data_IF_272648462077
#
_entry.id   IF_272648462077
#
_cell.length_a   1.000
_cell.length_b   1.000
_cell.length_c   1.000
_cell.angle_alpha   90.00
_cell.angle_beta   90.00
_cell.angle_gamma   90.00
#
_symmetry.space_group_name_H-M   'P 1'
#
loop_
_entity.id
_entity.type
_entity.pdbx_description
1 polymer ?
#
# COMPACT_ATOMS: atom_id res chain seq x y z
N UNK A 1 6.19 4.75 -12.52
CA UNK A 1 7.04 3.85 -13.52
C UNK A 1 6.24 2.28 -12.52
N UNK A 2 6.18 1.56 -13.35
CA UNK A 2 5.24 0.02 -12.97
C UNK A 2 6.85 -1.26 -12.72
N UNK A 3 6.94 -1.75 -12.07
CA UNK A 3 8.25 -2.41 -11.76
C UNK A 3 7.17 -4.17 -11.73
N UNK A 4 7.41 -4.97 -12.66
CA UNK A 4 7.29 -6.15 -13.19
C UNK A 4 8.15 -7.17 -12.51
N UNK A 5 8.18 -7.95 -11.29
CA UNK A 5 9.40 -8.98 -10.61
C UNK A 5 9.45 -10.46 -11.36
N UNK A 6 8.63 -10.41 -12.30
CA UNK A 6 9.25 -11.60 -13.06
C UNK A 6 10.16 -11.38 -14.17
N UNK A 7 10.14 -10.58 -14.60
CA UNK A 7 11.29 -10.01 -15.94
C UNK A 7 12.10 -9.28 -15.34
N UNK A 8 11.89 -8.31 -14.37
CA UNK A 8 13.00 -7.67 -13.49
C UNK A 8 13.04 -6.68 -14.33
N UNK A 9 11.99 -5.73 -14.58
CA UNK A 9 11.96 -4.42 -15.83
C UNK A 9 10.73 -3.65 -15.09
N UNK A 10 11.13 -2.33 -15.88
CA UNK A 10 10.48 -1.36 -15.33
C UNK A 10 9.64 -1.23 -16.55
N UNK A 11 8.53 -0.64 -16.27
CA UNK A 11 7.84 0.16 -17.66
C UNK A 11 6.73 1.24 -17.25
N UNK A 12 6.63 2.28 -18.56
CA UNK A 12 5.96 3.26 -18.20
C UNK A 12 4.75 2.97 -16.85
N UNK A 13 4.52 4.06 -16.69
CA UNK A 13 2.65 3.81 -15.81
C UNK A 13 2.29 5.41 -16.51
N UNK A 14 2.58 5.73 -17.73
CA UNK A 14 1.90 7.19 -18.38
C UNK A 14 2.49 8.12 -17.26
N UNK A 15 1.80 9.70 -17.75
CA UNK A 15 2.55 10.31 -16.82
C UNK A 15 1.50 11.38 -16.46
N UNK A 16 1.32 12.06 -14.71
CA UNK A 16 0.16 12.58 -14.09
C UNK A 16 0.18 13.99 -15.30
N UNK A 17 -1.10 14.58 -14.84
CA UNK A 17 -1.21 16.00 -15.40
C UNK A 17 -0.87 16.99 -14.70
N UNK A 18 -0.55 16.85 -13.24
CA UNK A 18 -0.07 17.40 -12.09
C UNK A 18 1.54 16.70 -11.50
N UNK A 19 1.98 17.41 -10.81
CA UNK A 19 3.20 17.16 -10.06
C UNK A 19 3.43 16.70 -8.47
N UNK A 20 3.66 15.20 -8.65
CA UNK A 20 3.12 14.56 -7.44
C UNK A 20 4.71 14.58 -6.34
N UNK A 21 4.75 15.67 -5.78
CA UNK A 21 5.80 16.17 -4.82
C UNK A 21 5.78 15.83 -3.65
N UNK A 22 6.63 16.27 -2.71
CA UNK A 22 6.72 16.51 -1.15
C UNK A 22 4.89 16.74 -0.87
N UNK A 23 4.35 15.81 0.19
CA UNK A 23 3.03 15.83 0.81
C UNK A 23 2.05 15.69 -0.29
N UNK A 24 2.31 14.32 -1.17
CA UNK A 24 1.46 13.61 -2.15
C UNK A 24 1.32 11.97 -1.28
N UNK A 25 -0.01 11.58 -1.46
CA UNK A 25 -0.20 10.44 -0.90
C UNK A 25 -0.77 9.26 -2.60
N UNK A 26 -0.54 8.00 -2.53
CA UNK A 26 -1.14 7.11 -3.11
C UNK A 26 -1.52 6.42 -2.75
N UNK A 27 -2.76 5.58 -3.47
CA UNK A 27 -3.38 4.49 -2.52
C UNK A 27 -3.89 3.46 -3.43
N UNK A 28 -4.32 2.03 -3.03
CA UNK A 28 -4.76 1.53 -4.01
C UNK A 28 -6.90 1.38 -4.08
N UNK A 29 -7.57 1.45 -4.93
CA UNK A 29 -8.61 1.60 -4.69
C UNK A 29 -9.51 0.17 -4.98
N UNK A 30 -10.54 -0.23 -4.58
CA UNK A 30 -11.34 -1.72 -4.46
C UNK A 30 -11.65 -1.68 -5.93
N UNK A 31 -11.59 -0.81 -6.67
CA UNK A 31 -11.95 -1.45 -8.13
C UNK A 31 -10.42 -1.39 -8.72
N UNK A 32 -9.42 -1.15 -8.37
CA UNK A 32 -7.70 -1.74 -9.10
C UNK A 32 -7.57 -0.62 -9.68
N UNK A 33 -7.90 0.51 -9.43
CA UNK A 33 -7.40 2.15 -9.94
C UNK A 33 -6.52 2.58 -8.61
N UNK A 34 -5.36 3.36 -8.97
CA UNK A 34 -4.86 4.09 -8.10
C UNK A 34 -4.98 5.59 -7.68
N UNK A 35 -5.77 5.97 -6.36
CA UNK A 35 -5.95 6.92 -6.19
C UNK A 35 -4.62 8.45 -5.98
N UNK A 36 -4.40 9.36 -6.39
CA UNK A 36 -3.21 10.08 -6.40
C UNK A 36 -3.98 11.68 -6.05
N UNK A 37 -3.54 11.91 -4.61
CA UNK A 37 -3.35 13.44 -4.56
C UNK A 37 -2.67 13.74 -3.62
N UNK A 38 -2.93 15.24 -3.72
CA UNK A 38 -1.90 16.25 -2.54
C UNK A 38 -0.99 16.40 -3.37
N UNK A 39 0.53 17.30 -2.57
CA UNK A 39 1.50 17.67 -2.79
C UNK A 39 1.51 19.44 -3.06
N UNK A 40 3.31 19.60 -2.34
CA UNK A 40 3.85 20.72 -2.39
C UNK A 40 4.91 21.10 -3.58
N UNK A 41 4.54 21.54 -4.43
CA UNK A 41 5.21 21.91 -5.38
C UNK A 41 6.29 22.56 -5.19
N UNK A 42 6.39 23.48 -4.64
CA UNK A 42 6.73 24.90 -4.02
C UNK A 42 6.17 24.97 -2.77
N UNK A 43 7.04 26.11 -1.50
CA UNK A 43 6.41 26.63 -0.47
C UNK A 43 5.42 27.10 -0.72
N UNK A 44 4.30 27.17 0.13
CA UNK A 44 3.26 27.55 0.27
C UNK A 44 2.34 27.25 -0.83
N UNK A 45 2.78 26.58 -1.92
CA UNK A 45 1.83 26.01 -3.09
C UNK A 45 1.26 24.56 -3.00
N UNK A 46 -0.09 24.58 -3.22
CA UNK A 46 -0.68 23.31 -2.87
C UNK A 46 -1.05 22.33 -3.80
N UNK A 47 -1.10 21.60 -4.39
CA UNK A 47 -1.89 20.75 -5.77
C UNK A 47 -3.06 20.01 -4.81
N UNK A 48 -4.05 20.37 -5.10
CA UNK A 48 -5.17 20.65 -4.89
C UNK A 48 -6.34 19.10 -5.54
N UNK A 49 -5.81 18.89 -6.79
CA UNK A 49 -6.51 17.98 -7.95
C UNK A 49 -6.21 16.67 -7.08
N UNK A 50 -7.23 16.01 -7.57
CA UNK A 50 -6.93 14.56 -7.47
C UNK A 50 -7.07 13.73 -8.72
N UNK A 51 -6.34 12.72 -8.76
CA UNK A 51 -6.54 12.24 -10.59
C UNK A 51 -6.72 10.55 -9.98
N UNK A 52 -6.82 9.96 -10.88
CA UNK A 52 -7.05 8.16 -10.85
C UNK A 52 -6.54 7.71 -12.02
N UNK A 53 -5.42 6.74 -11.70
CA UNK A 53 -4.63 6.39 -12.46
C UNK A 53 -5.05 4.91 -12.62
N UNK A 54 -6.05 4.64 -14.11
CA UNK A 54 -6.31 3.35 -14.47
C UNK A 54 -4.93 2.00 -15.19
N UNK A 55 -4.07 1.59 -14.29
CA UNK A 55 -3.11 0.19 -14.95
C UNK A 55 -3.93 -0.38 -16.12
N UNK A 56 -2.55 -0.55 -16.99
CA UNK A 56 -3.21 -1.56 -18.16
C UNK A 56 -4.09 -2.80 -17.76
N UNK A 57 -3.56 -3.13 -17.12
CA UNK A 57 -4.80 -4.69 -16.74
C UNK A 57 -5.97 -4.61 -16.76
N UNK A 58 -6.48 -3.09 -16.44
CA UNK A 58 -7.97 -2.48 -16.89
C UNK A 58 -8.41 -2.56 -18.32
N UNK A 59 -7.62 -2.50 -19.11
CA UNK A 59 -7.53 -2.61 -20.61
C UNK A 59 -7.02 -4.18 -21.51
N UNK A 60 -7.83 -4.19 -22.80
CA UNK A 60 -7.61 -5.00 -23.88
C UNK A 60 -6.14 -4.24 -24.54
N UNK A 61 -5.87 -4.58 -25.35
CA UNK A 61 -4.69 -4.22 -26.31
C UNK A 61 -4.60 -3.21 -27.30
N UNK A 62 -5.97 -3.17 -27.67
CA UNK A 62 -7.19 -2.46 -28.39
C UNK A 62 -7.68 -1.00 -27.97
N UNK A 63 -7.16 -1.07 -26.50
CA UNK A 63 -7.07 0.06 -25.36
C UNK A 63 -8.93 0.00 -24.57
N UNK A 64 -9.81 -0.96 -25.57
CA UNK A 64 -11.17 -0.90 -25.18
C UNK A 64 -11.12 -1.54 -23.25
N UNK A 65 -12.09 -1.17 -22.38
CA UNK A 65 -12.25 -2.05 -21.25
C UNK A 65 -11.58 -3.62 -21.24
N UNK A 66 -11.40 -3.90 -20.13
CA UNK A 66 -10.72 -5.70 -20.07
C UNK A 66 -12.09 -6.36 -19.45
N UNK A 67 -12.23 -7.13 -19.44
CA UNK A 67 -13.66 -8.07 -18.82
C UNK A 67 -13.25 -8.15 -17.68
N UNK A 68 -13.54 -8.01 -16.52
CA UNK A 68 -13.35 -8.26 -14.55
C UNK A 68 -14.18 -9.54 -14.50
N UNK A 69 -13.81 -10.28 -13.86
CA UNK A 69 -13.82 -12.10 -13.21
C UNK A 69 -14.75 -10.60 -12.48
N UNK A 70 -16.11 -11.67 -12.21
CA UNK A 70 -17.13 -11.26 -11.15
C UNK A 70 -16.52 -11.91 -9.63
N UNK A 71 -16.89 -10.78 -8.58
CA UNK A 71 -16.62 -10.54 -7.43
C UNK A 71 -17.05 -11.79 -7.17
N UNK A 72 -16.60 -12.31 -5.91
CA UNK A 72 -17.23 -13.65 -4.91
C UNK A 72 -18.49 -13.19 -4.36
N UNK A 73 -19.54 -13.44 -4.83
CA UNK A 73 -20.95 -13.38 -4.42
C UNK A 73 -21.08 -13.97 -3.00
N UNK A 74 -20.33 -14.71 -2.47
CA UNK A 74 -20.16 -14.82 -0.88
C UNK A 74 -18.71 -14.81 0.04
N UNK A 75 -17.97 -13.93 -0.08
CA UNK A 75 -16.95 -13.25 0.19
C UNK A 75 -16.82 -13.15 1.70
N UNK A 76 -15.95 -13.57 2.46
CA UNK A 76 -16.68 -13.83 3.75
C UNK A 76 -16.18 -12.49 4.55
N UNK A 77 -16.69 -11.99 4.93
CA UNK A 77 -16.60 -10.69 6.51
C UNK A 77 -14.92 -10.86 7.32
N UNK A 78 -15.27 -12.05 7.59
CA UNK A 78 -13.56 -13.02 8.21
C UNK A 78 -13.35 -13.79 7.83
N UNK A 79 -11.55 -14.17 7.95
CA UNK A 79 -10.91 -15.49 7.58
C UNK A 79 -9.83 -15.51 9.30
N UNK A 80 -9.63 -16.21 8.85
CA UNK A 80 -8.59 -16.93 10.14
C UNK A 80 -7.32 -17.41 9.30
N UNK A 81 -6.29 -17.81 10.15
CA UNK A 81 -4.83 -18.37 9.39
C UNK A 81 -5.43 -19.75 9.36
N UNK A 82 -4.63 -20.34 8.01
CA UNK A 82 -4.78 -21.71 7.11
C UNK A 82 -6.38 -22.33 7.05
N UNK A 83 -7.25 -21.83 7.33
CA UNK A 83 -8.74 -22.00 7.74
C UNK A 83 -8.89 -22.34 5.59
N UNK A 84 -9.90 -23.24 5.46
CA UNK A 84 -10.06 -23.42 4.02
C UNK A 84 -11.55 -22.15 4.08
N UNK A 85 -12.21 -21.75 3.23
CA UNK A 85 -13.43 -21.31 2.68
C UNK A 85 -13.61 -21.04 0.97
N UNK A 86 -15.02 -20.89 0.70
CA UNK A 86 -15.26 -21.07 -0.15
C UNK A 86 -15.73 -19.95 -1.25
N UNK A 87 -15.15 -19.71 -1.94
CA UNK A 87 -15.66 -18.29 -2.70
C UNK A 87 -16.40 -18.96 -4.27
N UNK A 88 -17.50 -18.26 -4.38
CA UNK A 88 -18.81 -18.63 -5.83
C UNK A 88 -18.11 -17.60 -6.31
N UNK A 89 -18.15 -17.68 -7.90
CA UNK A 89 -18.14 -17.29 -9.07
C UNK A 89 -18.47 -17.71 -10.18
N UNK A 90 -18.90 -17.28 -11.39
CA UNK A 90 -19.17 -17.95 -12.92
C UNK A 90 -18.13 -18.04 -13.27
N UNK A 91 -16.67 -17.25 -13.24
CA UNK A 91 -15.96 -16.73 -13.67
C UNK A 91 -14.32 -18.00 -13.24
N UNK A 92 -15.33 -18.76 -12.31
CA UNK A 92 -14.21 -19.52 -11.43
C UNK A 92 -13.14 -20.23 -12.24
N UNK A 93 -13.55 -20.83 -13.38
CA UNK A 93 -12.53 -21.56 -14.04
C UNK A 93 -11.46 -20.26 -15.00
N UNK A 94 -11.67 -19.41 -15.33
CA UNK A 94 -10.70 -18.31 -15.42
C UNK A 94 -10.02 -17.62 -14.47
N UNK A 95 -9.96 -17.79 -13.23
CA UNK A 95 -9.03 -17.47 -12.22
C UNK A 95 -8.04 -18.02 -12.09
N UNK A 96 -6.79 -17.08 -12.36
CA UNK A 96 -5.70 -17.76 -12.10
C UNK A 96 -4.51 -17.08 -10.97
N UNK A 97 -5.37 -16.13 -10.04
CA UNK A 97 -5.08 -15.88 -8.70
C UNK A 97 -5.92 -15.02 -7.80
N UNK A 98 -5.69 -15.23 -6.57
CA UNK A 98 -6.60 -14.65 -6.00
C UNK A 98 -5.24 -13.76 -4.62
N UNK A 99 -5.77 -12.76 -4.44
CA UNK A 99 -4.69 -11.48 -4.07
C UNK A 99 -5.94 -11.09 -2.25
N UNK A 100 -4.85 -10.74 -1.75
CA UNK A 100 -5.16 -10.12 -0.23
C UNK A 100 -4.44 -8.76 -0.54
N UNK A 101 -4.76 -6.99 -0.52
CA UNK A 101 -4.03 -6.21 -0.40
C UNK A 101 -4.31 -5.95 0.63
N UNK A 102 -3.36 -5.41 1.64
CA UNK A 102 -3.65 -4.97 3.00
C UNK A 102 -4.02 -3.72 2.88
N UNK A 103 -5.33 -2.97 3.56
CA UNK A 103 -5.49 -1.36 3.18
C UNK A 103 -4.26 -0.52 3.49
N UNK A 104 -3.97 0.57 2.98
CA UNK A 104 -2.70 1.34 2.72
C UNK A 104 -2.70 2.36 3.55
N UNK A 105 -2.06 2.85 4.49
CA UNK A 105 -2.15 4.52 4.83
C UNK A 105 -0.74 5.09 4.95
N UNK A 106 -0.91 6.00 4.09
CA UNK A 106 0.42 6.99 3.19
C UNK A 106 0.11 8.24 3.54
N UNK A 107 1.78 8.33 4.18
CA UNK A 107 2.56 10.18 4.25
C UNK A 107 3.54 9.87 4.54
N UNK A 108 3.98 11.24 3.59
CA UNK A 108 5.63 10.94 2.97
C UNK A 108 6.37 10.09 2.65
N UNK A 109 5.78 9.67 1.68
CA UNK A 109 6.32 8.44 1.14
C UNK A 109 6.19 7.31 1.80
N UNK A 110 5.77 7.42 2.79
CA UNK A 110 5.80 5.86 3.67
C UNK A 110 4.33 4.99 3.81
N UNK A 111 4.26 3.87 3.17
CA UNK A 111 3.26 3.32 3.77
C UNK A 111 3.54 2.42 4.78
N UNK A 112 2.40 2.37 5.47
CA UNK A 112 2.50 1.59 7.14
C UNK A 112 2.24 0.18 7.14
N UNK A 113 0.99 -0.17 5.93
CA UNK A 113 0.13 -1.21 6.08
C UNK A 113 0.04 -1.77 4.75
N UNK A 114 0.19 -1.29 3.27
CA UNK A 114 -0.12 -2.12 2.25
C UNK A 114 0.59 -3.53 2.36
N UNK A 115 0.24 -4.30 1.68
CA UNK A 115 1.17 -5.17 1.30
C UNK A 115 0.08 -6.25 0.53
N UNK A 116 0.82 -7.31 -0.11
CA UNK A 116 0.41 -8.21 -1.17
C UNK A 116 0.62 -9.63 -0.05
N UNK A 117 -0.95 -10.19 -0.49
CA UNK A 117 -0.65 -12.00 0.28
C UNK A 117 -1.12 -12.58 -1.01
N UNK A 118 -0.85 -13.41 -1.62
CA UNK A 118 -1.39 -14.60 -2.27
C UNK A 118 -2.12 -15.03 -1.81
N UNK A 119 -3.20 -16.12 -2.31
CA UNK A 119 -3.77 -17.08 -1.44
C UNK A 119 -3.76 -18.30 -2.18
N UNK A 120 -3.18 -19.61 -1.35
CA UNK A 120 -3.55 -20.77 -2.14
C UNK A 120 -5.16 -21.20 -2.53
N UNK A 121 -5.59 -21.86 -3.50
CA UNK A 121 -6.71 -22.35 -4.18
C UNK A 121 -7.45 -23.44 -4.79
N UNK A 122 -7.49 -24.11 -5.14
CA UNK A 122 -8.54 -24.92 -6.44
C UNK A 122 -10.09 -24.72 -6.75
N UNK A 123 -9.98 -24.52 -8.11
CA UNK A 123 -10.62 -24.50 -8.84
C UNK A 123 -11.90 -25.54 -8.83
N UNK A 124 -12.98 -25.15 -9.08
CA UNK A 124 -14.09 -26.18 -9.26
C UNK A 124 -15.60 -25.36 -10.00
N UNK A 125 -16.44 -26.18 -10.14
CA UNK A 125 -17.27 -25.95 -11.27
C UNK A 125 -18.11 -24.24 -10.31
N UNK A 126 -18.09 -22.96 -10.91
CA UNK A 126 -18.60 -21.91 -10.21
C UNK A 126 -18.27 -21.84 -8.80
N UNK A 127 -17.32 -22.56 -8.34
CA UNK A 127 -16.28 -22.12 -7.23
C UNK A 127 -15.03 -22.48 -6.92
N UNK A 128 -14.60 -21.75 -6.10
CA UNK A 128 -13.39 -21.80 -5.45
C UNK A 128 -12.90 -22.32 -4.15
N UNK A 129 -12.35 -23.18 -3.76
CA UNK A 129 -12.06 -23.53 -2.35
C UNK A 129 -10.33 -22.96 -2.15
N UNK A 130 -10.46 -22.15 -0.94
CA UNK A 130 -9.39 -21.28 -0.52
C UNK A 130 -8.70 -21.50 0.23
N UNK A 131 -7.27 -21.47 0.87
CA UNK A 131 -7.02 -21.42 2.01
C UNK A 131 -6.80 -20.24 2.55
N UNK A 132 -6.99 -19.55 3.67
CA UNK A 132 -6.17 -18.61 4.30
C UNK A 132 -4.96 -18.62 4.39
N UNK A 133 -4.13 -17.10 4.60
CA UNK A 133 -3.25 -17.40 5.38
C UNK A 133 -2.18 -17.85 6.20
N UNK A 134 -1.15 -18.45 6.01
CA UNK A 134 -0.68 -19.41 7.22
C UNK A 134 -0.17 -18.48 8.16
N UNK A 135 -0.04 -17.68 8.75
CA UNK A 135 0.22 -17.05 10.04
C UNK A 135 0.03 -15.42 9.64
N UNK A 136 0.27 -14.66 10.82
CA UNK A 136 0.29 -12.99 11.13
C UNK A 136 1.12 -12.50 10.29
N UNK A 137 2.25 -12.99 10.47
CA UNK A 137 3.75 -13.04 10.03
C UNK A 137 3.24 -12.43 8.93
N UNK A 138 2.79 -13.71 8.00
CA UNK A 138 2.70 -13.21 6.93
C UNK A 138 1.57 -12.05 6.79
N UNK A 139 0.41 -12.20 6.95
CA UNK A 139 -0.67 -11.67 7.21
C UNK A 139 -1.23 -11.12 8.59
N UNK A 140 -0.87 -10.06 8.57
CA UNK A 140 -1.24 -9.36 9.89
C UNK A 140 -2.84 -9.32 9.96
N UNK A 141 -3.34 -9.09 11.20
CA UNK A 141 -4.68 -8.71 11.70
C UNK A 141 -4.99 -7.67 10.78
N UNK A 142 -6.37 -7.56 10.52
CA UNK A 142 -6.66 -6.38 9.87
C UNK A 142 -8.10 -6.40 8.63
N UNK A 143 -8.11 -5.37 7.98
CA UNK A 143 -8.85 -5.14 6.98
C UNK A 143 -7.76 -5.43 5.23
N UNK A 144 -8.19 -6.22 4.83
CA UNK A 144 -7.70 -6.45 3.08
C UNK A 144 -9.00 -6.36 2.05
N UNK A 145 -8.41 -6.00 1.06
CA UNK A 145 -9.37 -5.85 -0.67
C UNK A 145 -8.95 -7.19 -1.13
N UNK A 146 -10.14 -8.16 -0.93
CA UNK A 146 -10.04 -8.97 -1.87
C UNK A 146 -10.29 -9.16 -3.36
N UNK A 147 -9.30 -9.49 -4.18
CA UNK A 147 -9.23 -9.63 -5.64
C UNK A 147 -9.46 -11.00 -6.53
N UNK A 148 -10.07 -11.24 -7.31
CA UNK A 148 -9.86 -12.76 -7.49
C UNK A 148 -9.44 -11.87 -9.40
N UNK A 149 -8.01 -12.79 -9.85
CA UNK A 149 -7.41 -12.41 -10.91
C UNK A 149 -7.35 -13.19 -12.08
N UNK A 150 -8.27 -13.01 -13.02
CA UNK A 150 -8.42 -13.61 -14.34
C UNK A 150 -6.82 -13.82 -14.81
N UNK A 151 -6.86 -15.32 -15.85
CA UNK A 151 -5.63 -15.12 -16.52
C UNK A 151 -5.05 -14.04 -18.06
N UNK A 152 -6.00 -13.10 -17.75
CA UNK A 152 -5.16 -11.81 -18.41
C UNK A 152 -4.66 -10.54 -17.49
N UNK A 153 -4.90 -11.39 -16.43
CA UNK A 153 -4.28 -9.88 -15.40
C UNK A 153 -5.21 -9.80 -14.60
N UNK A 154 -6.40 -9.10 -15.17
CA UNK A 154 -7.70 -8.24 -14.69
C UNK A 154 -8.07 -8.78 -13.33
N UNK A 155 -7.78 -7.95 -12.78
CA UNK A 155 -8.85 -8.31 -11.28
C UNK A 155 -10.28 -7.99 -11.07
N UNK A 156 -10.72 -8.40 -10.30
CA UNK A 156 -12.27 -8.61 -10.09
C UNK A 156 -12.57 -7.23 -9.32
N UNK A 157 -13.48 -6.49 -9.05
CA UNK A 157 -13.64 -5.12 -8.15
C UNK A 157 -13.54 -6.31 -6.36
N UNK A 158 -12.95 -5.62 -5.32
CA UNK A 158 -12.82 -5.96 -4.15
C UNK A 158 -13.61 -6.57 -3.54
N UNK A 159 -13.66 -7.40 -2.73
CA UNK A 159 -14.63 -7.69 -0.87
C UNK A 159 -13.83 -6.82 -0.08
N UNK A 160 -14.02 -6.73 0.14
CA UNK A 160 -13.73 -6.26 1.72
C UNK A 160 -13.47 -7.40 3.20
N UNK A 161 -12.42 -8.52 3.47
CA UNK A 161 -12.47 -8.94 4.46
C UNK A 161 -11.18 -9.02 5.78
N UNK A 162 -12.38 -8.97 7.04
CA UNK A 162 -10.99 -9.25 7.73
C UNK A 162 -10.27 -9.78 8.25
N UNK A 163 -8.89 -9.90 8.24
CA UNK A 163 -8.12 -11.18 9.11
C UNK A 163 -8.22 -10.85 10.57
N UNK A 164 -8.86 -12.15 11.20
CA UNK A 164 -8.82 -12.17 12.56
C UNK A 164 -8.07 -13.26 12.90
N UNK A 165 -7.21 -13.35 14.40
CA UNK A 165 -6.40 -14.21 14.70
C UNK A 165 -5.21 -13.61 15.80
N UNK A 166 -4.59 -14.21 16.13
CA UNK A 166 -3.56 -13.44 17.69
C UNK A 166 -2.75 -13.11 16.28
N UNK A 167 -2.04 -11.53 16.90
CA UNK A 167 -1.30 -10.89 16.34
C UNK A 167 0.38 -11.69 16.06
N UNK A 168 1.42 -11.28 15.42
CA UNK A 168 2.57 -11.67 15.49
C UNK A 168 2.87 -11.89 16.44
N UNK A 169 3.91 -13.06 17.21
CA UNK A 169 4.68 -12.92 18.51
C UNK A 169 5.58 -11.49 18.16
N UNK A 170 5.80 -10.87 19.33
CA UNK A 170 6.61 -9.78 19.23
C UNK A 170 7.72 -10.18 19.78
N UNK A 171 8.85 -10.77 19.02
CA UNK A 171 10.32 -10.79 19.74
C UNK A 171 10.26 -10.63 21.34
N UNK A 172 10.69 -11.10 22.16
CA UNK A 172 10.79 -10.22 23.38
C UNK A 172 12.14 -9.32 23.32
N UNK A 173 11.77 -7.85 23.69
CA UNK A 173 13.07 -6.97 23.81
C UNK A 173 13.53 -7.80 25.25
N UNK A 174 14.75 -7.72 24.66
CA UNK A 174 16.04 -7.75 25.48
C UNK A 174 16.55 -6.33 25.24
N UNK A 175 16.12 -6.04 26.57
CA UNK A 175 16.86 -4.42 26.80
C UNK A 175 18.17 -4.82 27.47
N UNK A 176 19.53 -4.92 26.74
CA UNK A 176 20.55 -4.95 26.99
C UNK A 176 20.86 -3.62 27.61
N UNK A 177 20.95 -3.32 28.72
CA UNK A 177 21.85 -2.49 29.59
C UNK A 177 22.76 -2.35 28.69
N UNK A 178 23.13 -1.21 27.91
CA UNK A 178 24.38 -0.98 27.66
C UNK A 178 25.66 -0.59 28.32
N UNK A 179 26.57 -1.46 28.60
CA UNK A 179 28.00 -1.49 29.42
C UNK A 179 28.33 -0.17 28.37
N UNK A 180 27.76 1.26 28.65
CA UNK A 180 29.07 2.45 28.16
C UNK A 180 29.45 2.14 29.56
N UNK A 181 31.08 2.40 29.18
CA UNK A 181 32.34 2.82 29.90
C UNK A 181 31.97 4.20 30.28
N UNK A 182 31.58 4.74 31.66
CA UNK A 182 32.11 6.03 31.93
C UNK A 182 32.46 6.73 31.39
N UNK A 183 31.61 7.63 30.34
CA UNK A 183 33.14 8.65 29.48
C UNK A 183 33.21 9.38 30.42
N UNK A 184 34.63 9.91 30.55
CA UNK A 184 35.40 11.02 30.63
C UNK A 184 35.09 11.89 29.72
N UNK A 185 33.78 13.13 30.03
CA UNK A 185 33.75 14.20 29.06
C UNK A 185 34.44 14.86 30.20
N UNK A 186 35.54 15.73 29.51
CA UNK A 186 35.95 17.08 29.90
C UNK A 186 34.66 18.20 29.29
N UNK A 187 33.89 18.67 29.93
CA UNK A 187 33.35 19.73 29.68
C UNK A 187 34.28 21.27 29.18
N UNK A 188 35.11 21.37 28.69
CA UNK A 188 35.30 22.61 27.85
C UNK A 188 34.01 23.72 27.55
N UNK A 189 33.91 24.39 28.53
CA UNK A 189 32.57 25.36 28.17
C UNK A 189 33.45 26.32 27.37
N UNK A 190 33.46 26.61 26.17
CA UNK A 190 33.35 27.44 24.63
C UNK A 190 32.11 28.06 25.12
N UNK A 191 31.74 28.93 26.13
CA UNK A 191 31.05 30.49 26.57
C UNK A 191 31.45 30.63 24.53
N UNK A 192 29.99 30.39 23.67
CA UNK A 192 29.73 30.93 22.45
C UNK A 192 28.62 32.59 22.82
N UNK A 193 29.08 33.18 23.38
CA UNK A 193 28.42 34.57 23.36
C UNK A 193 27.76 34.70 22.33
N UNK A 194 26.58 34.30 21.85
CA UNK A 194 25.81 35.10 20.70
C UNK A 194 25.77 36.49 20.01
N UNK A 195 26.42 37.10 19.43
CA UNK A 195 26.81 38.43 19.50
C UNK A 195 25.55 38.81 18.70
N UNK A 196 24.46 40.23 19.74
CA UNK A 196 23.56 40.39 19.81
C UNK A 196 22.90 40.73 18.34
N UNK A 197 22.14 40.25 17.40
CA UNK A 197 21.88 41.08 16.58
C UNK A 197 21.54 42.32 16.30
N UNK A 198 22.23 43.33 15.27
CA UNK A 198 21.73 44.66 15.11
C UNK A 198 20.35 44.78 14.92
N UNK A 199 19.30 44.97 15.57
CA UNK A 199 18.38 45.98 15.59
C UNK A 199 17.99 47.17 14.00
N UNK A 200 17.48 46.93 13.05
CA UNK A 200 17.66 47.25 11.74
C UNK A 200 15.75 48.20 11.80
N UNK A 201 15.60 48.78 12.41
CA UNK A 201 14.12 49.67 12.68
C UNK A 201 14.54 50.59 11.64
N UNK A 202 13.65 50.29 10.28
CA UNK A 202 12.68 51.37 9.08
C UNK A 202 13.77 51.29 8.19
N UNK A 203 13.29 52.10 6.99
CA UNK A 203 11.78 52.52 6.56
C UNK A 203 12.44 53.11 4.92
N UNK A 204 10.62 52.73 4.39
CA UNK A 204 10.29 53.07 3.30
C UNK A 204 10.33 52.37 1.98
N UNK A 205 8.87 53.01 1.43
CA UNK A 205 8.11 52.78 0.30
C UNK A 205 8.79 53.82 -0.49
N UNK A 206 9.02 53.62 -2.07
CA UNK A 206 8.63 54.36 -2.84
C UNK A 206 8.07 53.60 -4.56
#
# INVERSE_FOLDING_TARGET
>A
EIYDPTTNTFSSAGSNAFPRLYHNTQLLLPDGTVFLAGGNPAQGVFENHIEVYQPSYLFNSDGSPAKRPAAASNAPGSITYGQSFTLSTPDAATVTSIALIKAGSVTHSFDMDQRYVGLSFTSGQGSLKVTGPPNSNIAPPGYYMLFLVNQSGTPSLASWVQISGAAAPIAKVELHPERVPTPAYIFQRKHVTESPLPLRKEMHIH
#
